data_IF_695777774630
#
_entry.id   IF_695777774630
#
_cell.length_a   1.000
_cell.length_b   1.000
_cell.length_c   1.000
_cell.angle_alpha   90.00
_cell.angle_beta   90.00
_cell.angle_gamma   90.00
#
_symmetry.space_group_name_H-M   'P 1'
#
loop_
_entity.id
_entity.type
_entity.pdbx_description
1 polymer ?
#
# COMPACT_ATOMS: atom_id res chain seq x y z
N UNK A 1 -33.63 2.94 21.07
CA UNK A 1 -32.90 3.42 19.94
C UNK A 1 -30.95 2.58 19.74
N UNK A 2 -30.45 2.35 20.74
CA UNK A 2 -29.21 1.00 20.79
C UNK A 2 -29.28 0.22 20.15
N UNK A 3 -30.42 -0.85 20.85
CA UNK A 3 -30.54 -2.29 20.87
C UNK A 3 -31.06 -2.67 19.38
N UNK A 4 -31.78 -1.50 19.13
CA UNK A 4 -32.43 -1.99 17.32
C UNK A 4 -31.32 -2.13 16.24
N UNK A 5 -30.24 -0.75 16.43
CA UNK A 5 -29.25 -0.72 15.66
C UNK A 5 -28.10 -1.82 15.91
N UNK A 6 -27.92 -1.99 16.85
CA UNK A 6 -27.47 -3.49 17.15
C UNK A 6 -27.90 -4.60 16.49
N UNK A 7 -29.04 -4.73 16.38
CA UNK A 7 -29.69 -6.27 15.61
C UNK A 7 -30.09 -5.89 14.19
N UNK A 8 -29.82 -4.70 13.38
CA UNK A 8 -29.37 -4.06 11.92
C UNK A 8 -28.29 -4.64 11.44
N UNK A 9 -27.70 -4.83 12.08
CA UNK A 9 -26.26 -4.42 11.36
C UNK A 9 -25.76 -6.16 10.91
N UNK A 10 -26.22 -6.76 11.99
CA UNK A 10 -25.78 -8.13 11.30
C UNK A 10 -26.53 -8.89 10.68
N UNK A 11 -28.05 -8.46 10.39
CA UNK A 11 -29.01 -8.52 9.18
C UNK A 11 -29.01 -8.21 8.11
N UNK A 12 -28.55 -6.62 8.20
CA UNK A 12 -27.86 -6.17 6.72
C UNK A 12 -26.61 -6.88 6.33
N UNK A 13 -25.36 -7.49 7.06
CA UNK A 13 -24.55 -8.31 6.71
C UNK A 13 -24.43 -9.27 6.36
N UNK A 14 -25.85 -10.46 6.28
CA UNK A 14 -25.94 -11.13 6.27
C UNK A 14 -27.03 -11.37 4.91
N UNK A 15 -27.41 -10.59 4.43
CA UNK A 15 -28.53 -10.09 3.18
C UNK A 15 -26.96 -9.86 1.72
N UNK A 16 -26.61 -8.78 2.67
CA UNK A 16 -25.38 -8.11 1.33
C UNK A 16 -23.74 -8.54 1.35
N UNK A 17 -23.51 -9.44 0.48
CA UNK A 17 -22.18 -9.73 0.69
C UNK A 17 -20.90 -8.75 0.80
N UNK A 18 -21.05 -7.87 0.13
CA UNK A 18 -20.39 -6.86 -0.20
C UNK A 18 -20.27 -5.83 1.11
N UNK A 19 -20.93 -5.61 2.00
CA UNK A 19 -21.31 -5.16 2.60
C UNK A 19 -20.52 -5.62 3.83
N UNK A 20 -20.68 -6.80 3.95
CA UNK A 20 -20.00 -7.74 5.06
C UNK A 20 -18.81 -7.46 4.78
N UNK A 21 -18.15 -7.96 3.29
CA UNK A 21 -16.57 -7.67 3.20
C UNK A 21 -16.05 -6.26 3.32
N UNK A 22 -17.19 -5.33 3.70
CA UNK A 22 -16.29 -4.23 3.54
C UNK A 22 -16.33 -3.30 4.84
N UNK A 23 -17.32 -4.33 6.39
CA UNK A 23 -17.38 -4.10 7.73
C UNK A 23 -16.14 -4.54 8.18
N UNK A 24 -16.05 -5.81 7.85
CA UNK A 24 -14.68 -7.09 8.00
C UNK A 24 -13.40 -5.94 7.54
N UNK A 25 -13.41 -5.60 6.17
CA UNK A 25 -12.62 -4.59 5.86
C UNK A 25 -11.83 -3.47 6.92
N UNK A 26 -12.61 -2.82 6.93
CA UNK A 26 -12.82 -1.64 8.12
C UNK A 26 -12.63 -2.26 9.20
N UNK A 27 -12.77 -3.21 10.26
CA UNK A 27 -12.72 -3.85 11.24
C UNK A 27 -11.00 -4.36 11.18
N UNK A 28 -10.58 -4.95 10.53
CA UNK A 28 -9.77 -5.56 10.48
C UNK A 28 -8.51 -4.07 10.11
N UNK A 29 -8.72 -2.85 9.23
CA UNK A 29 -8.12 -1.87 9.18
C UNK A 29 -7.64 -1.22 10.68
N UNK A 30 -8.83 -1.39 11.65
CA UNK A 30 -8.55 -0.67 12.88
C UNK A 30 -7.72 -1.64 13.75
N UNK A 31 -8.10 -2.58 13.74
CA UNK A 31 -7.41 -3.88 14.21
C UNK A 31 -5.74 -3.74 14.45
N UNK A 32 -5.76 -3.41 12.75
CA UNK A 32 -4.16 -3.76 12.44
C UNK A 32 -3.64 -2.18 12.37
N UNK A 33 -3.87 -1.27 13.69
CA UNK A 33 -3.56 0.07 13.32
C UNK A 33 -3.56 1.18 12.38
N UNK A 34 -4.34 1.07 11.09
CA UNK A 34 -4.17 1.20 10.02
C UNK A 34 -4.43 3.32 9.78
N UNK A 35 -5.29 3.89 10.99
CA UNK A 35 -4.76 5.43 11.58
C UNK A 35 -3.48 5.34 11.41
N UNK A 36 -2.87 5.14 12.39
CA UNK A 36 -1.36 4.99 13.07
C UNK A 36 -0.29 4.88 11.75
N UNK A 37 -0.48 4.25 11.35
CA UNK A 37 0.23 3.83 10.07
C UNK A 37 -0.28 4.86 8.91
N UNK A 38 -0.85 5.14 8.51
CA UNK A 38 -1.71 6.57 7.63
C UNK A 38 -0.97 7.52 8.45
N UNK A 39 -0.94 7.62 9.11
CA UNK A 39 -0.66 8.93 9.72
C UNK A 39 1.54 9.15 9.68
N UNK A 40 1.70 7.81 10.08
CA UNK A 40 3.20 7.73 10.03
C UNK A 40 3.43 7.87 8.56
N UNK A 41 3.10 7.00 7.25
CA UNK A 41 3.04 7.53 5.58
C UNK A 41 2.93 8.97 5.51
N UNK A 42 2.12 9.66 5.91
CA UNK A 42 1.80 11.06 5.76
C UNK A 42 3.18 12.10 6.28
N UNK A 43 3.73 12.23 7.47
CA UNK A 43 4.59 12.91 8.14
C UNK A 43 6.25 12.15 7.37
N UNK A 44 6.60 11.00 7.08
CA UNK A 44 7.38 10.83 6.06
C UNK A 44 6.99 11.28 4.40
N UNK A 45 5.88 11.07 3.99
CA UNK A 45 5.42 11.55 2.32
C UNK A 45 5.83 13.18 2.57
N UNK A 46 5.69 13.55 3.56
CA UNK A 46 5.42 15.46 3.60
C UNK A 46 6.96 15.92 3.49
N UNK A 47 7.82 14.85 4.83
CA UNK A 47 9.36 15.13 4.90
C UNK A 47 10.15 14.90 3.60
N UNK A 48 9.83 14.02 2.74
CA UNK A 48 10.87 13.15 1.42
C UNK A 48 10.30 14.30 0.56
N UNK A 49 9.13 15.44 0.54
CA UNK A 49 8.79 16.01 -0.72
C UNK A 49 9.89 17.44 -0.83
N UNK A 50 10.50 17.73 0.31
CA UNK A 50 11.60 18.44 0.04
C UNK A 50 12.53 18.09 -0.56
N UNK A 51 13.53 17.07 -0.17
CA UNK A 51 14.41 16.72 -1.28
C UNK A 51 13.85 16.24 -2.73
N UNK A 52 12.86 15.68 -2.66
CA UNK A 52 12.13 15.49 -3.76
C UNK A 52 12.28 17.03 -4.84
N UNK A 53 11.73 17.64 -3.73
CA UNK A 53 11.74 18.86 -4.65
C UNK A 53 13.26 19.75 -5.54
N UNK A 54 13.68 19.23 -4.37
CA UNK A 54 15.14 19.52 -4.67
C UNK A 54 16.00 19.16 -5.51
N UNK A 55 15.65 18.04 -6.18
CA UNK A 55 16.05 16.95 -7.17
C UNK A 55 14.97 17.69 -8.18
N UNK A 56 13.94 18.22 -7.55
CA UNK A 56 12.93 18.26 -9.18
C UNK A 56 13.87 19.49 -9.96
N UNK A 57 14.02 20.58 -8.71
CA UNK A 57 14.66 21.98 -8.95
C UNK A 57 15.91 21.73 -10.29
N UNK A 58 17.00 21.05 -9.32
CA UNK A 58 17.92 20.99 -10.23
C UNK A 58 17.79 20.35 -11.79
N UNK A 59 17.21 19.18 -11.88
CA UNK A 59 16.99 18.88 -13.07
C UNK A 59 16.56 19.25 -14.05
N UNK A 60 15.47 20.39 -13.54
CA UNK A 60 14.52 21.32 -14.35
C UNK A 60 15.78 22.69 -14.74
N UNK A 61 16.54 23.08 -13.71
CA UNK A 61 17.50 23.87 -13.94
C UNK A 61 18.82 23.46 -14.58
N UNK A 62 19.06 22.50 -15.03
CA UNK A 62 19.57 21.83 -16.00
C UNK A 62 19.30 21.23 -17.32
N UNK A 63 17.82 20.88 -17.37
CA UNK A 63 17.35 20.78 -18.71
C UNK A 63 17.11 21.72 -19.39
N UNK A 64 16.49 22.75 -18.70
CA UNK A 64 15.78 23.82 -19.50
C UNK A 64 17.27 25.29 -18.87
N UNK A 65 18.21 25.07 -19.14
CA UNK A 65 19.41 25.66 -18.89
C UNK A 65 19.85 26.69 -19.67
N UNK A 66 19.26 25.83 -21.28
CA UNK A 66 19.06 26.81 -22.58
C UNK A 66 18.36 27.19 -23.22
N UNK A 67 16.99 27.49 -22.40
CA UNK A 67 15.54 27.74 -22.78
C UNK A 67 15.79 28.50 -21.45
N UNK A 68 15.64 29.91 -21.41
CA UNK A 68 14.98 31.18 -20.52
C UNK A 68 13.61 31.37 -20.03
N UNK A 69 13.20 31.17 -22.05
CA UNK A 69 11.77 31.54 -21.94
C UNK A 69 10.98 30.15 -20.88
N UNK A 70 11.19 29.26 -21.24
CA UNK A 70 10.53 27.64 -20.20
C UNK A 70 10.80 27.79 -18.56
N UNK A 71 12.09 28.60 -18.69
CA UNK A 71 11.97 28.47 -16.88
C UNK A 71 11.38 29.69 -16.60
N UNK A 72 11.71 30.65 -17.27
CA UNK A 72 10.54 31.34 -16.47
C UNK A 72 9.11 31.67 -16.90
N UNK A 73 8.50 30.35 -17.63
CA UNK A 73 7.56 29.87 -17.76
C UNK A 73 6.76 28.64 -16.56
N UNK A 74 8.00 28.13 -16.40
CA UNK A 74 7.57 27.33 -14.89
C UNK A 74 7.91 27.64 -13.54
N UNK A 75 8.84 28.91 -13.25
CA UNK A 75 8.45 30.21 -11.98
C UNK A 75 7.32 30.77 -12.33
N UNK A 76 6.61 31.36 -13.23
CA UNK A 76 5.48 32.09 -13.13
C UNK A 76 4.40 31.01 -12.78
N UNK A 77 5.07 30.06 -13.55
CA UNK A 77 3.48 28.86 -12.93
C UNK A 77 3.53 28.25 -11.34
N UNK A 78 4.79 28.18 -10.98
CA UNK A 78 4.46 27.74 -9.72
C UNK A 78 4.51 28.91 -8.81
N UNK A 79 4.82 30.38 -9.24
CA UNK A 79 4.38 31.93 -8.32
C UNK A 79 2.66 32.16 -8.54
N UNK A 80 2.28 31.99 -9.61
CA UNK A 80 1.03 32.54 -10.09
C UNK A 80 0.11 31.19 -9.08
N UNK A 81 0.57 29.73 -9.11
CA UNK A 81 -0.19 28.92 -8.51
C UNK A 81 0.04 29.43 -6.69
N UNK A 82 0.71 30.02 -5.96
CA UNK A 82 1.42 30.46 -4.60
C UNK A 82 -0.24 30.93 -4.01
N UNK A 83 -0.72 30.84 -2.75
CA UNK A 83 -1.70 31.75 -2.28
C UNK A 83 -1.19 33.07 -2.19
N UNK A 84 -1.80 34.40 -2.40
CA UNK A 84 -1.68 35.79 -2.11
C UNK A 84 -0.78 35.52 -0.41
N UNK A 85 0.66 36.41 -0.63
CA UNK A 85 0.91 36.68 0.43
C UNK A 85 2.49 36.33 0.66
N UNK A 86 2.76 35.22 -0.09
CA UNK A 86 3.68 34.40 0.15
C UNK A 86 4.29 34.05 -1.01
N UNK A 87 3.87 34.66 -2.18
CA UNK A 87 4.48 34.31 -3.39
C UNK A 87 6.24 35.15 -3.91
N UNK A 88 6.09 36.26 -3.26
CA UNK A 88 7.85 36.74 -2.61
C UNK A 88 8.88 35.23 -2.03
N UNK A 89 8.41 34.83 -1.30
CA UNK A 89 9.03 33.76 -0.56
C UNK A 89 9.17 32.74 -1.19
N UNK A 90 8.49 32.13 -1.81
CA UNK A 90 8.38 31.01 -2.56
C UNK A 90 9.04 31.54 -4.07
N UNK A 91 8.88 32.53 -4.77
CA UNK A 91 9.76 33.25 -6.11
C UNK A 91 11.17 32.91 -5.55
N UNK A 92 11.28 33.46 -4.05
CA UNK A 92 13.26 33.82 -3.65
C UNK A 92 13.43 32.04 -3.64
N UNK A 93 12.81 31.00 -2.75
CA UNK A 93 13.27 29.90 -3.28
C UNK A 93 13.46 29.45 -4.24
N UNK A 94 12.26 29.03 -5.13
CA UNK A 94 12.53 28.93 -6.68
C UNK A 94 13.69 29.95 -7.05
N UNK A 95 14.06 30.72 -7.29
CA UNK A 95 15.18 31.49 -7.99
C UNK A 95 16.32 30.86 -7.53
N UNK A 96 16.68 30.80 -6.03
CA UNK A 96 17.37 30.02 -5.61
C UNK A 96 17.98 28.95 -5.59
N UNK A 97 16.66 27.88 -5.53
CA UNK A 97 16.96 26.56 -5.82
C UNK A 97 17.48 25.91 -7.71
N UNK A 98 17.06 27.22 -8.38
CA UNK A 98 17.52 27.18 -9.61
C UNK A 98 19.06 27.28 -9.91
N UNK A 99 19.59 28.93 -9.62
CA UNK A 99 20.50 29.26 -9.17
C UNK A 99 22.00 28.14 -8.59
N UNK A 100 21.45 27.65 -7.76
CA UNK A 100 22.43 26.82 -7.08
C UNK A 100 22.07 25.13 -7.51
N UNK A 101 21.81 25.08 -8.71
CA UNK A 101 21.04 23.80 -9.38
C UNK A 101 22.34 22.86 -9.02
N UNK A 102 23.49 22.99 -9.10
CA UNK A 102 25.09 21.95 -8.65
C UNK A 102 24.91 21.20 -7.13
N UNK A 103 24.98 22.24 -6.55
CA UNK A 103 25.31 21.42 -5.23
C UNK A 103 23.85 21.81 -4.31
N UNK A 104 22.63 22.27 -4.87
CA UNK A 104 21.37 21.57 -4.10
C UNK A 104 20.89 20.37 -4.86
N UNK A 105 21.48 19.98 -6.21
CA UNK A 105 21.11 18.87 -6.71
C UNK A 105 21.18 17.81 -5.89
N UNK A 106 22.88 17.64 -5.72
CA UNK A 106 23.62 16.78 -4.98
C UNK A 106 23.34 16.20 -3.59
N UNK A 107 22.65 17.89 -2.51
CA UNK A 107 22.70 17.24 -1.33
C UNK A 107 21.20 16.74 -1.28
N UNK A 108 20.31 17.69 -2.33
CA UNK A 108 18.61 16.65 -2.21
C UNK A 108 18.86 15.87 -2.86
N UNK A 109 19.51 15.06 -3.95
CA UNK A 109 19.52 13.40 -3.84
C UNK A 109 19.82 13.31 -2.79
N UNK A 110 21.44 12.86 -2.02
CA UNK A 110 21.23 12.60 -0.72
C UNK A 110 20.45 12.16 0.11
N UNK A 111 19.39 13.60 0.52
CA UNK A 111 18.57 13.23 1.81
C UNK A 111 17.38 12.97 0.98
N UNK A 112 16.71 12.75 -0.75
CA UNK A 112 15.74 12.06 -1.07
C UNK A 112 16.10 10.82 -1.42
N UNK A 113 17.56 9.97 -1.06
CA UNK A 113 17.62 8.90 -1.26
C UNK A 113 17.50 8.20 0.09
N UNK A 114 18.01 9.10 1.29
CA UNK A 114 17.49 8.65 2.86
C UNK A 114 15.97 8.82 3.19
N UNK A 115 15.41 9.88 3.39
CA UNK A 115 13.99 10.14 2.85
C UNK A 115 13.64 9.11 2.74
N UNK A 116 13.60 9.09 1.55
CA UNK A 116 12.77 7.82 0.29
C UNK A 116 13.01 6.48 0.84
N UNK A 117 14.12 6.05 0.99
CA UNK A 117 14.53 4.83 1.95
C UNK A 117 13.36 4.16 2.88
N UNK A 118 13.47 5.36 3.65
CA UNK A 118 13.04 5.73 4.91
C UNK A 118 10.91 5.50 4.55
N UNK A 119 10.54 6.23 3.67
CA UNK A 119 9.43 6.16 2.85
C UNK A 119 8.72 5.25 2.77
N UNK A 120 9.62 4.29 1.37
CA UNK A 120 9.15 3.11 1.09
C UNK A 120 9.46 1.69 2.28
N UNK A 121 10.22 1.92 2.93
CA UNK A 121 10.30 0.74 4.12
C UNK A 121 8.66 0.68 4.85
N UNK A 122 8.51 2.22 5.44
CA UNK A 122 7.54 2.19 6.39
C UNK A 122 6.00 2.07 5.34
N UNK A 123 6.21 2.25 4.42
CA UNK A 123 4.53 2.31 3.47
C UNK A 123 4.66 0.58 3.04
N UNK A 124 5.72 -0.14 2.71
CA UNK A 124 5.82 -1.61 3.01
C UNK A 124 5.58 -2.26 3.88
N UNK A 125 5.85 -1.83 5.23
CA UNK A 125 5.90 -2.10 6.36
C UNK A 125 4.35 -1.82 7.14
N UNK A 126 3.57 -0.54 6.94
CA UNK A 126 1.68 -0.48 6.57
C UNK A 126 1.37 -1.45 5.77
N UNK A 127 2.03 -1.62 4.57
CA UNK A 127 0.75 -2.17 3.60
C UNK A 127 1.49 -4.10 4.16
N UNK A 128 2.31 -4.30 4.61
CA UNK A 128 2.37 -5.79 5.18
C UNK A 128 1.77 -5.96 6.94
N UNK A 129 1.52 -4.73 7.58
CA UNK A 129 0.52 -5.08 8.75
C UNK A 129 -0.89 -4.97 8.77
N UNK A 130 -1.35 -4.44 7.23
CA UNK A 130 -2.97 -4.76 6.61
C UNK A 130 -2.52 -6.22 6.31
N UNK A 131 -2.02 -6.66 6.34
CA UNK A 131 -2.26 -8.14 6.15
C UNK A 131 -1.94 -9.11 7.26
N UNK A 132 -1.95 -8.77 8.54
CA UNK A 132 -1.82 -8.88 9.70
C UNK A 132 -0.95 -10.14 9.83
N UNK A 133 0.49 -9.75 9.43
CA UNK A 133 1.96 -10.13 9.60
C UNK A 133 2.24 -9.60 10.26
N UNK A 134 3.47 -9.46 10.91
CA UNK A 134 4.85 -9.34 11.93
C UNK A 134 5.50 -9.13 11.40
N UNK A 135 6.07 -7.92 11.84
CA UNK A 135 7.97 -7.34 10.89
C UNK A 135 8.51 -8.59 11.02
N UNK A 136 8.96 -9.10 10.14
CA UNK A 136 10.31 -9.92 10.11
C UNK A 136 11.53 -9.26 9.21
N UNK A 137 12.60 -9.74 10.15
CA UNK A 137 13.67 -8.84 9.97
C UNK A 137 14.22 -9.23 8.46
N UNK A 138 14.53 -8.55 7.79
CA UNK A 138 15.50 -8.81 6.45
C UNK A 138 16.75 -8.26 6.11
N UNK A 139 17.79 -8.97 5.63
CA UNK A 139 19.16 -8.36 5.20
C UNK A 139 18.79 -7.03 4.83
N UNK A 140 19.67 -5.72 5.42
CA UNK A 140 19.70 -4.53 5.18
C UNK A 140 19.59 -4.25 3.75
N UNK A 141 20.88 -4.38 3.24
CA UNK A 141 21.55 -4.37 1.74
C UNK A 141 20.14 -4.69 0.56
N UNK A 142 19.86 -6.00 0.32
CA UNK A 142 19.17 -6.59 -0.58
C UNK A 142 17.37 -5.69 -0.50
N UNK A 143 17.19 -5.23 0.61
CA UNK A 143 16.06 -4.81 0.91
C UNK A 143 15.86 -3.45 0.58
N UNK A 144 17.35 -2.53 0.70
CA UNK A 144 17.55 -1.11 0.44
C UNK A 144 17.38 -0.60 -1.09
N UNK A 145 18.13 -1.61 -1.71
CA UNK A 145 18.15 -1.74 -2.85
C UNK A 145 16.92 -2.22 -4.04
N UNK A 146 15.74 -3.06 -3.58
CA UNK A 146 14.53 -3.20 -4.08
C UNK A 146 13.75 -2.01 -3.90
N UNK A 147 14.02 -1.40 -2.69
CA UNK A 147 13.07 -0.24 -2.15
C UNK A 147 13.70 1.31 -2.71
N UNK A 148 14.52 1.33 -3.04
CA UNK A 148 15.38 2.31 -3.84
C UNK A 148 14.50 1.76 -6.12
N UNK A 149 14.78 0.67 -6.05
CA UNK A 149 14.07 0.64 -8.08
C UNK A 149 12.30 0.78 -7.71
N UNK A 150 12.04 0.16 -6.20
CA UNK A 150 10.45 0.81 -5.92
C UNK A 150 10.19 1.87 -5.93
N UNK A 151 10.87 2.48 -5.03
CA UNK A 151 10.97 4.52 -5.30
C UNK A 151 10.88 5.19 -6.61
N UNK A 152 11.85 4.43 -7.39
CA UNK A 152 12.35 5.28 -8.67
C UNK A 152 11.38 4.53 -9.94
N UNK A 153 10.35 3.64 -9.64
CA UNK A 153 9.23 3.36 -10.61
C UNK A 153 8.15 3.78 -10.05
N UNK A 154 7.95 3.60 -8.67
CA UNK A 154 6.15 4.61 -8.40
C UNK A 154 6.61 6.32 -8.21
N UNK A 155 7.49 7.07 -8.24
CA UNK A 155 8.36 8.11 -8.58
C UNK A 155 7.69 8.49 -10.23
N UNK A 156 8.47 7.98 -11.29
CA UNK A 156 8.24 7.78 -12.12
C UNK A 156 6.74 7.38 -12.99
N UNK A 157 6.00 6.58 -12.44
CA UNK A 157 5.07 6.32 -12.78
C UNK A 157 3.89 7.28 -12.29
N UNK A 158 3.95 8.03 -11.42
CA UNK A 158 3.04 9.48 -10.30
C UNK A 158 3.91 10.41 -11.37
N UNK A 159 4.75 10.62 -11.79
CA UNK A 159 5.17 11.63 -13.01
C UNK A 159 4.34 11.43 -14.10
N UNK A 160 4.60 10.10 -14.35
CA UNK A 160 3.91 9.89 -15.80
C UNK A 160 2.19 10.38 -15.70
N UNK A 161 1.59 9.82 -14.79
CA UNK A 161 0.52 10.28 -14.36
C UNK A 161 -0.33 11.46 -14.42
N UNK A 162 0.63 12.17 -13.48
CA UNK A 162 -0.18 13.63 -13.15
C UNK A 162 0.75 14.67 -14.47
N UNK A 163 1.56 13.96 -15.09
CA UNK A 163 1.88 14.72 -16.23
C UNK A 163 0.74 14.17 -17.36
N UNK A 164 -0.17 12.97 -17.50
CA UNK A 164 -0.77 12.93 -18.49
C UNK A 164 -2.32 13.52 -18.02
N UNK A 165 -2.29 13.77 -16.94
CA UNK A 165 -3.85 14.57 -16.02
C UNK A 165 -3.36 16.21 -16.77
N UNK A 166 -2.44 16.61 -16.74
CA UNK A 166 -2.22 17.46 -17.19
C UNK A 166 -1.78 18.26 -18.89
N UNK A 167 -1.63 17.39 -19.34
CA UNK A 167 -1.53 16.85 -21.01
C UNK A 167 -2.49 16.98 -21.05
N UNK A 168 -3.52 16.84 -20.68
CA UNK A 168 -5.12 16.14 -21.22
C UNK A 168 -6.11 17.74 -20.85
N UNK A 169 -5.68 18.55 -20.41
CA UNK A 169 -6.13 19.62 -20.09
C UNK A 169 -5.76 20.88 -20.98
N UNK A 170 -4.52 20.64 -21.16
CA UNK A 170 -3.82 22.31 -21.68
C UNK A 170 -2.97 21.28 -23.21
N UNK A 171 -2.51 20.39 -23.43
CA UNK A 171 -1.43 20.46 -24.58
C UNK A 171 -2.08 19.31 -25.38
N UNK A 172 -3.24 18.23 -25.14
CA UNK A 172 -4.69 17.85 -25.70
C UNK A 172 -5.12 19.13 -26.88
N UNK A 173 -5.57 19.97 -26.69
CA UNK A 173 -6.36 20.88 -27.33
C UNK A 173 -5.21 21.57 -27.94
N UNK A 174 -4.14 21.94 -27.59
CA UNK A 174 -2.71 22.13 -28.96
C UNK A 174 -2.79 21.12 -30.13
N UNK A 175 -2.48 19.62 -29.60
CA UNK A 175 -2.56 18.86 -30.55
C UNK A 175 -3.90 19.09 -31.13
N UNK A 176 -5.18 18.90 -30.93
CA UNK A 176 -6.39 19.04 -31.66
C UNK A 176 -6.48 20.27 -32.52
N UNK A 177 -5.68 21.17 -32.24
CA UNK A 177 -5.11 22.43 -33.39
C UNK A 177 -4.27 22.20 -34.54
N UNK A 178 -3.30 21.29 -34.10
CA UNK A 178 -2.41 20.72 -35.21
C UNK A 178 -2.83 19.58 -35.96
N UNK A 179 -4.00 19.09 -34.93
CA UNK A 179 -4.44 18.50 -36.97
C UNK A 179 -5.90 18.61 -37.25
N UNK A 180 -6.18 20.02 -36.56
CA UNK A 180 -7.38 20.88 -37.61
C UNK A 180 -8.88 20.60 -36.87
N UNK A 181 -8.56 19.99 -35.66
CA UNK A 181 -9.88 19.17 -35.26
C UNK A 181 -10.42 20.19 -33.90
N UNK A 182 -9.96 20.85 -33.59
CA UNK A 182 -10.19 21.78 -32.31
C UNK A 182 -11.46 22.35 -32.49
N UNK A 183 -12.33 22.60 -33.30
CA UNK A 183 -13.65 23.31 -33.35
C UNK A 183 -14.66 21.76 -33.80
N UNK A 184 -13.91 20.40 -33.39
CA UNK A 184 -15.31 19.24 -33.76
C UNK A 184 -15.46 19.12 -32.68
N UNK A 185 -16.64 18.94 -31.58
CA UNK A 185 -16.89 18.79 -30.24
C UNK A 185 -17.37 17.46 -30.01
N UNK A 186 -16.88 16.62 -30.97
CA UNK A 186 -16.77 15.10 -30.70
C UNK A 186 -15.05 14.71 -30.74
N UNK A 187 -14.53 15.21 -31.18
CA UNK A 187 -12.64 15.00 -31.52
C UNK A 187 -12.29 15.47 -30.16
N UNK A 188 -12.69 17.30 -29.16
CA UNK A 188 -12.55 16.98 -28.06
C UNK A 188 -12.80 15.93 -26.94
N UNK A 189 -14.47 15.53 -27.16
CA UNK A 189 -14.91 14.47 -26.55
C UNK A 189 -14.13 13.25 -25.87
N UNK A 190 -13.26 12.10 -27.27
CA UNK A 190 -12.59 11.25 -27.76
C UNK A 190 -11.41 11.53 -26.96
N UNK A 191 -10.41 13.03 -27.17
CA UNK A 191 -9.32 12.78 -26.52
C UNK A 191 -9.57 13.09 -24.93
N UNK A 192 -10.71 13.72 -24.63
CA UNK A 192 -10.93 13.41 -23.05
C UNK A 192 -11.38 12.57 -22.49
N UNK A 193 -11.90 11.71 -23.16
CA UNK A 193 -12.37 10.40 -22.79
C UNK A 193 -10.98 9.22 -23.12
N UNK A 194 -10.01 9.57 -23.58
CA UNK A 194 -8.87 8.97 -23.51
C UNK A 194 -7.60 9.33 -22.98
N UNK A 195 -7.65 10.22 -22.40
CA UNK A 195 -6.98 11.20 -21.51
C UNK A 195 -7.48 10.67 -20.51
N UNK A 196 -8.47 10.54 -20.40
CA UNK A 196 -8.91 10.06 -18.18
C UNK A 196 -8.82 8.08 -18.52
N UNK A 197 -9.24 7.38 -19.71
CA UNK A 197 -8.62 6.34 -19.06
C UNK A 197 -7.31 5.95 -19.51
N UNK A 198 -6.60 6.73 -20.18
CA UNK A 198 -5.00 6.16 -20.03
C UNK A 198 -4.62 7.03 -18.68
N UNK A 199 -5.35 7.92 -17.84
CA UNK A 199 -4.88 8.37 -16.73
C UNK A 199 -5.21 7.31 -15.81
N UNK A 200 -6.56 6.87 -15.68
CA UNK A 200 -7.46 5.78 -14.70
C UNK A 200 -6.24 4.51 -15.30
N UNK A 201 -5.56 3.84 -16.00
CA UNK A 201 -5.26 2.55 -16.42
C UNK A 201 -3.55 2.75 -15.62
N UNK A 202 -3.06 4.12 -16.06
CA UNK A 202 -1.97 4.41 -15.02
C UNK A 202 -2.04 4.23 -13.88
N UNK A 203 -2.70 4.78 -13.78
CA UNK A 203 -2.95 5.19 -11.70
C UNK A 203 -3.55 3.30 -11.60
N UNK A 204 -3.90 2.66 -11.94
CA UNK A 204 -4.30 1.20 -11.97
C UNK A 204 -2.96 0.26 -12.05
N UNK A 205 -2.35 0.47 -12.77
CA UNK A 205 -0.89 -0.11 -12.77
C UNK A 205 -0.24 0.14 -11.72
N UNK A 206 -0.19 1.37 -11.38
CA UNK A 206 0.50 1.73 -10.15
C UNK A 206 -0.19 1.15 -8.90
N UNK A 207 -1.53 0.97 -8.45
CA UNK A 207 -2.55 0.78 -7.57
C UNK A 207 -1.75 -1.05 -7.46
N UNK A 208 -1.95 -1.58 -9.13
CA UNK A 208 -1.73 -3.17 -9.08
C UNK A 208 -0.43 -3.74 -8.50
N UNK A 209 1.00 -2.50 -8.82
CA UNK A 209 2.13 -2.76 -8.62
C UNK A 209 1.99 -2.78 -7.03
N UNK A 210 1.90 -1.82 -6.34
CA UNK A 210 1.74 -1.22 -5.53
C UNK A 210 1.51 -2.51 -4.43
N UNK A 211 -0.07 -3.27 -4.47
CA UNK A 211 -1.04 -3.97 -3.77
C UNK A 211 -0.55 -5.30 -4.20
N UNK A 212 0.50 -5.61 -5.64
CA UNK A 212 0.92 -6.49 -5.74
C UNK A 212 2.59 -7.14 -4.82
N UNK A 213 3.13 -6.03 -5.60
CA UNK A 213 4.29 -6.68 -5.01
C UNK A 213 5.46 -5.88 -3.58
N UNK A 214 4.62 -4.68 -3.11
CA UNK A 214 4.96 -4.12 -2.27
C UNK A 214 4.82 -5.70 -0.47
N UNK A 215 3.12 -5.76 -0.85
CA UNK A 215 2.92 -6.49 0.37
C UNK A 215 4.06 -7.88 0.40
N UNK A 216 4.45 -8.28 1.35
CA UNK A 216 5.83 -9.48 1.73
C UNK A 216 4.69 -10.90 1.32
N UNK A 217 3.84 -11.11 1.29
CA UNK A 217 2.69 -12.41 0.80
C UNK A 217 2.45 -12.55 -0.43
N UNK A 218 2.37 -13.43 -1.24
CA UNK A 218 1.58 -13.55 -1.77
C UNK A 218 0.35 -13.26 -2.16
N UNK A 219 0.18 -12.08 -2.73
CA UNK A 219 -1.56 -11.52 -3.52
C UNK A 219 -2.06 -12.64 -4.33
N UNK A 220 -3.25 -13.07 -4.45
CA UNK A 220 -3.51 -13.65 -5.56
C UNK A 220 -4.33 -12.62 -6.57
N UNK A 221 -3.68 -12.84 -7.90
CA UNK A 221 -3.49 -11.47 -9.24
C UNK A 221 -5.01 -11.46 -9.38
N UNK A 222 -6.33 -11.71 -9.34
CA UNK A 222 -7.60 -11.53 -9.54
C UNK A 222 -7.70 -10.46 -7.88
N UNK A 223 -7.74 -10.78 -7.07
CA UNK A 223 -7.96 -9.85 -5.67
C UNK A 223 -7.11 -8.50 -5.81
N UNK A 224 -5.38 -8.70 -6.39
CA UNK A 224 -4.81 -7.63 -6.75
C UNK A 224 -5.61 -6.92 -7.97
N UNK A 225 -5.93 -7.03 -9.06
CA UNK A 225 -6.58 -6.48 -9.73
C UNK A 225 -7.96 -5.61 -9.86
N UNK A 226 -9.06 -6.64 -8.79
CA UNK A 226 -10.08 -5.61 -8.04
C UNK A 226 -9.81 -4.66 -7.44
N UNK A 227 -8.61 -4.90 -6.18
CA UNK A 227 -8.55 -3.71 -5.59
C UNK A 227 -7.88 -2.41 -6.50
N UNK A 228 -6.89 -2.96 -7.36
CA UNK A 228 -6.22 -2.00 -7.96
C UNK A 228 -7.27 -0.86 -9.05
N UNK A 229 -8.42 -1.54 -9.46
CA UNK A 229 -9.12 -0.87 -9.95
C UNK A 229 -9.74 -0.08 -9.12
N UNK A 230 -10.43 -0.71 -8.03
CA UNK A 230 -10.75 0.32 -6.89
C UNK A 230 -10.24 1.26 -6.38
N UNK A 231 -8.95 1.28 -6.27
CA UNK A 231 -8.12 2.19 -5.88
C UNK A 231 -7.44 2.96 -6.86
N UNK A 232 -7.63 2.53 -8.49
CA UNK A 232 -7.38 3.85 -9.50
C UNK A 232 -8.83 4.53 -9.18
N UNK A 233 -9.90 4.48 -9.44
CA UNK A 233 -11.26 5.00 -9.35
C UNK A 233 -11.17 5.76 -8.35
N UNK A 234 -11.33 5.16 -6.91
CA UNK A 234 -11.30 6.34 -5.48
C UNK A 234 -10.07 7.28 -5.61
N UNK A 235 -8.87 6.95 -6.08
CA UNK A 235 -8.05 8.30 -5.98
C UNK A 235 -8.10 8.90 -7.13
N UNK A 236 -8.88 8.44 -7.95
CA UNK A 236 -9.52 9.77 -9.13
C UNK A 236 -10.34 10.95 -8.22
N UNK A 237 -11.37 10.17 -7.57
CA UNK A 237 -12.63 10.31 -6.88
C UNK A 237 -11.58 11.41 -5.19
N UNK A 238 -11.04 11.08 -4.75
CA UNK A 238 -9.95 11.60 -3.95
C UNK A 238 -9.24 12.96 -4.67
N UNK A 239 -8.18 12.87 -5.58
CA UNK A 239 -7.91 13.80 -6.25
C UNK A 239 -9.42 15.29 -6.56
N UNK A 240 -10.04 14.77 -6.56
CA UNK A 240 -11.67 15.86 -6.93
C UNK A 240 -11.63 16.66 -5.98
N UNK A 241 -11.84 15.82 -4.85
CA UNK A 241 -12.50 15.68 -3.13
C UNK A 241 -11.16 16.86 -2.92
N UNK A 242 -10.07 16.90 -2.51
CA UNK A 242 -8.83 17.23 -2.48
C UNK A 242 -8.51 18.59 -3.04
N UNK A 243 -8.85 18.69 -4.05
CA UNK A 243 -9.15 20.14 -4.99
C UNK A 243 -9.72 20.85 -4.53
N UNK A 244 -11.06 20.15 -4.40
CA UNK A 244 -12.39 21.46 -3.79
C UNK A 244 -11.79 21.38 -2.54
N UNK A 245 -11.91 20.87 -1.83
CA UNK A 245 -11.18 21.09 -0.24
C UNK A 245 -10.31 21.54 0.14
N UNK A 246 -8.88 21.68 -0.73
CA UNK A 246 -7.97 22.93 -0.99
C UNK A 246 -8.36 24.51 -1.38
N UNK A 247 -8.91 24.45 -2.07
CA UNK A 247 -9.86 26.01 -2.85
C UNK A 247 -10.78 26.48 -1.75
N UNK A 248 -11.47 25.19 -1.07
CA UNK A 248 -12.11 25.72 0.35
C UNK A 248 -11.42 26.40 1.21
N UNK A 249 -10.46 25.67 1.99
CA UNK A 249 -9.42 26.41 2.75
C UNK A 249 -8.50 27.35 2.42
N UNK A 250 -8.10 27.61 0.90
CA UNK A 250 -7.48 28.70 0.96
C UNK A 250 -8.49 30.21 0.33
N UNK A 251 -9.66 29.66 0.21
CA UNK A 251 -10.42 30.88 0.77
C UNK A 251 -10.54 32.10 1.29
N UNK A 252 -10.10 32.03 2.85
CA UNK A 252 -10.08 32.45 3.98
C UNK A 252 -8.29 32.61 4.37
N UNK A 253 -8.56 34.14 5.10
CA UNK A 253 -6.78 34.68 4.89
C UNK A 253 -6.16 33.93 5.91
N UNK A 254 -6.79 33.21 7.30
CA UNK A 254 -5.99 32.11 7.73
C UNK A 254 -5.24 31.13 6.58
N UNK A 255 -6.71 30.71 6.08
CA UNK A 255 -6.59 29.19 5.41
C UNK A 255 -5.41 29.65 3.94
N UNK A 256 -5.59 30.85 3.52
CA UNK A 256 -4.42 30.70 2.48
C UNK A 256 -2.96 30.85 3.09
N UNK A 257 -2.82 31.21 4.47
CA UNK A 257 -1.36 31.16 5.06
C UNK A 257 -1.30 29.83 5.69
N UNK A 258 -2.06 29.01 5.89
CA UNK A 258 -2.03 27.56 6.61
C UNK A 258 -2.24 26.65 5.70
N UNK A 259 -3.29 26.96 4.63
CA UNK A 259 -4.17 25.51 4.24
C UNK A 259 -2.94 25.29 3.15
N UNK A 260 -2.03 25.33 2.92
CA UNK A 260 -1.33 24.48 1.65
C UNK A 260 -0.37 23.66 2.61
N UNK A 261 -0.01 24.13 3.77
CA UNK A 261 0.68 22.85 4.49
C UNK A 261 -0.46 21.73 5.06
N UNK A 262 -1.64 22.43 5.69
CA UNK A 262 -2.44 21.45 6.60
C UNK A 262 -3.11 20.69 5.07
N UNK A 263 -3.68 21.15 4.29
CA UNK A 263 -4.04 20.61 2.62
C UNK A 263 -2.99 19.01 2.78
N UNK A 264 -2.11 19.76 2.12
CA UNK A 264 -1.10 18.70 2.06
C UNK A 264 -0.75 17.82 3.08
N UNK A 265 -1.08 17.83 4.37
CA UNK A 265 -1.00 16.69 5.43
C UNK A 265 -2.32 16.15 5.33
N UNK A 266 -3.28 16.75 4.95
CA UNK A 266 -5.29 16.47 5.11
C UNK A 266 -4.94 15.54 3.70
N UNK A 267 -4.43 15.58 2.85
CA UNK A 267 -4.64 14.93 1.37
C UNK A 267 -3.75 14.02 1.76
N UNK A 268 -2.58 13.46 2.24
CA UNK A 268 -1.86 12.82 1.85
C UNK A 268 -2.33 12.05 2.97
N UNK A 269 -2.74 12.43 4.34
CA UNK A 269 -2.89 11.29 5.37
C UNK A 269 -4.34 10.36 4.66
N UNK A 270 -5.55 11.28 3.80
CA UNK A 270 -6.55 10.59 3.08
C UNK A 270 -5.85 9.61 2.22
N UNK A 271 -4.77 9.85 1.27
CA UNK A 271 -4.26 9.21 0.31
C UNK A 271 -3.41 7.75 1.17
N UNK A 272 -3.31 8.19 2.58
CA UNK A 272 -2.56 6.92 2.92
C UNK A 272 -3.72 6.02 3.60
N UNK A 273 -4.62 6.79 3.94
CA UNK A 273 -5.90 5.87 4.49
C UNK A 273 -6.66 5.41 3.64
N UNK A 274 -6.94 5.63 2.64
CA UNK A 274 -7.66 5.18 1.29
C UNK A 274 -6.25 3.98 0.96
N UNK A 275 -5.21 3.93 0.66
CA UNK A 275 -4.19 3.08 0.16
C UNK A 275 -4.68 2.05 1.42
N UNK A 276 -3.75 2.12 2.85
CA UNK A 276 -4.36 1.12 3.92
C UNK A 276 -5.28 0.50 3.70
N UNK A 277 -6.34 0.96 3.41
CA UNK A 277 -8.06 0.48 3.73
C UNK A 277 -8.61 0.04 2.30
N UNK A 278 -7.89 0.08 1.10
CA UNK A 278 -7.83 -0.80 -0.22
C UNK A 278 -6.96 -2.31 0.45
N UNK A 279 -5.96 -1.56 1.28
CA UNK A 279 -5.13 -3.36 1.29
C UNK A 279 -5.91 -3.68 2.32
N UNK A 280 -6.65 -3.35 3.40
CA UNK A 280 -7.11 -4.59 4.11
C UNK A 280 -8.50 -5.19 3.38
N UNK A 281 -8.83 -4.33 2.39
CA UNK A 281 -10.17 -4.83 1.76
C UNK A 281 -9.30 -5.90 0.82
N UNK A 282 -8.66 -5.37 0.02
CA UNK A 282 -7.84 -6.66 -0.75
C UNK A 282 -7.42 -8.19 0.13
N UNK A 283 -7.02 -7.94 1.17
CA UNK A 283 -6.10 -8.60 2.20
C UNK A 283 -7.64 -9.98 3.07
N UNK A 284 -7.93 -9.09 3.06
CA UNK A 284 -9.94 -9.89 3.79
C UNK A 284 -10.61 -10.63 2.66
N UNK A 285 -10.15 -10.29 1.15
CA UNK A 285 -10.97 -11.47 0.30
C UNK A 285 -10.63 -12.26 0.64
N UNK A 286 -11.92 -13.42 0.33
CA UNK A 286 -11.74 -14.81 0.47
C UNK A 286 -10.67 -15.23 0.12
N UNK A 287 -10.65 -14.99 -1.24
CA UNK A 287 -9.08 -15.56 -1.93
C UNK A 287 -8.06 -15.41 -1.09
N UNK A 288 -7.45 -14.53 -0.49
CA UNK A 288 -6.37 -14.14 0.23
C UNK A 288 -6.83 -14.50 1.95
N UNK A 289 -7.84 -15.35 2.44
CA UNK A 289 -7.85 -15.76 3.94
C UNK A 289 -6.88 -17.18 3.91
N UNK A 290 -6.08 -17.03 4.43
CA UNK A 290 -5.18 -18.61 4.56
C UNK A 290 -5.94 -18.77 5.62
N UNK A 291 -6.36 -20.04 5.39
CA UNK A 291 -6.73 -20.93 6.86
C UNK A 291 -5.64 -21.39 7.93
N UNK A 292 -5.47 -20.92 8.00
CA UNK A 292 -4.71 -20.94 9.30
C UNK A 292 -5.19 -22.65 10.04
N UNK A 293 -4.68 -23.73 9.87
CA UNK A 293 -5.49 -25.04 10.37
C UNK A 293 -4.19 -24.51 11.43
N UNK A 294 -4.66 -24.75 12.72
CA UNK A 294 -4.40 -24.51 14.06
C UNK A 294 -3.40 -25.94 13.89
N UNK A 295 -1.91 -26.46 13.98
CA UNK A 295 -1.71 -28.01 14.45
C UNK A 295 -1.88 -28.56 15.42
N UNK A 296 -1.91 -29.55 15.29
CA UNK A 296 -3.14 -30.40 16.24
C UNK A 296 -2.31 -30.30 17.52
N UNK A 297 -3.53 -30.65 18.53
CA UNK A 297 -2.81 -30.61 19.98
C UNK A 297 -1.57 -31.70 19.93
N UNK A 298 -0.14 -30.84 20.99
CA UNK A 298 0.24 -32.39 21.07
C UNK A 298 -0.06 -33.58 20.97
N UNK A 299 0.62 -34.55 20.36
CA UNK A 299 0.06 -36.16 20.38
C UNK A 299 0.45 -36.38 22.02
N UNK A 300 -0.81 -36.65 22.92
CA UNK A 300 -0.33 -37.47 23.84
C UNK A 300 0.03 -38.83 23.74
N UNK A 301 1.59 -39.14 23.51
CA UNK A 301 1.84 -40.47 23.33
C UNK A 301 1.16 -41.23 25.10
N UNK A 302 0.02 -41.56 25.12
CA UNK A 302 -0.22 -42.54 26.06
C UNK A 302 0.47 -43.83 25.86
N UNK A 303 1.97 -44.52 26.43
CA UNK A 303 1.99 -45.73 26.19
C UNK A 303 1.40 -46.54 27.27
N UNK A 304 0.73 -47.27 26.49
CA UNK A 304 -0.30 -48.84 26.97
C UNK A 304 1.15 -49.30 27.60
N UNK A 305 1.49 -49.58 28.52
CA UNK A 305 2.25 -50.80 29.22
C UNK A 305 1.06 -51.72 29.65
N UNK A 306 0.75 -52.55 28.94
CA UNK A 306 0.54 -54.14 29.13
C UNK A 306 1.37 -54.79 29.69
N UNK A 307 1.13 -54.53 31.11
CA UNK A 307 1.76 -55.20 32.35
C UNK A 307 1.29 -57.11 32.41
N UNK A 308 1.65 -58.09 31.78
CA UNK A 308 1.40 -59.04 31.22
C UNK A 308 1.86 -59.74 32.47
N UNK A 309 0.73 -59.34 33.51
CA UNK A 309 0.58 -60.03 34.97
C UNK A 309 -0.04 -61.64 34.83
N UNK A 310 1.20 -62.62 34.82
CA UNK A 310 1.01 -63.84 35.24
C UNK A 310 2.11 -64.63 34.10
N UNK A 311 2.23 -65.89 34.78
CA UNK A 311 3.28 -66.71 33.79
C UNK A 311 2.58 -66.96 32.19
N UNK A 312 3.28 -66.49 30.79
CA UNK A 312 2.37 -66.92 30.02
C UNK A 312 2.17 -68.16 29.56
N UNK A 313 1.25 -68.51 28.70
CA UNK A 313 0.23 -69.69 28.65
C UNK A 313 1.29 -71.02 28.37
N UNK A 314 2.03 -70.52 27.80
CA UNK A 314 3.36 -71.63 27.24
C UNK A 314 4.21 -71.73 28.76
N UNK A 315 4.74 -70.65 29.42
CA UNK A 315 5.11 -70.67 30.53
C UNK A 315 4.82 -72.13 32.04
N UNK A 316 3.22 -72.12 31.57
CA UNK A 316 2.07 -72.89 32.45
C UNK A 316 2.09 -74.14 31.81
N UNK A 317 1.84 -74.12 30.30
CA UNK A 317 1.98 -75.79 29.93
C UNK A 317 3.42 -76.31 29.39
N UNK A 318 4.61 -75.26 29.96
CA UNK A 318 6.06 -76.34 30.02
C UNK A 318 5.96 -76.46 31.82
N UNK A 319 5.10 -76.13 32.63
CA UNK A 319 5.57 -76.71 34.06
C UNK A 319 4.52 -78.10 34.01
N UNK A 320 3.53 -78.02 33.25
CA UNK A 320 2.86 -78.74 33.24
C UNK A 320 3.07 -80.44 32.68
N UNK A 321 3.95 -79.94 31.17
CA UNK A 321 4.62 -80.61 30.61
C UNK A 321 5.71 -81.20 31.65
N UNK A 322 6.39 -81.04 32.39
CA UNK A 322 7.85 -81.22 33.16
C UNK A 322 7.27 -82.07 34.86
N UNK A 323 6.36 -81.07 34.54
CA UNK A 323 5.60 -82.62 35.95
C UNK A 323 4.85 -83.82 35.57
N UNK A 324 3.95 -83.99 34.48
CA UNK A 324 3.91 -85.13 33.76
C UNK A 324 4.80 -86.13 33.44
N UNK A 325 5.99 -85.31 33.00
CA UNK A 325 7.20 -86.00 32.46
C UNK A 325 7.76 -86.67 34.06
N UNK A 326 7.98 -86.00 35.08
CA UNK A 326 8.58 -86.85 36.02
C UNK A 326 7.63 -87.45 37.19
N UNK A 327 6.26 -87.37 36.76
CA UNK A 327 5.14 -88.16 37.62
C UNK A 327 5.23 -89.48 36.66
N UNK A 328 5.66 -89.67 35.78
CA UNK A 328 5.53 -90.57 34.39
C UNK A 328 6.87 -91.57 34.98
N UNK A 329 8.05 -90.80 35.08
CA UNK A 329 8.94 -91.71 35.71
C UNK A 329 9.20 -91.67 37.04
N UNK A 330 8.81 -91.27 37.57
CA UNK A 330 8.53 -91.43 39.22
C UNK A 330 7.42 -92.83 39.13
N UNK A 331 6.58 -93.45 38.67
CA UNK A 331 5.78 -94.38 38.27
C UNK A 331 6.60 -95.64 37.76
N UNK A 332 7.89 -95.29 37.20
CA UNK A 332 8.79 -96.77 36.89
C UNK A 332 9.26 -96.92 37.29
N UNK A 333 10.32 -96.19 39.05
CA UNK A 333 10.91 -96.28 39.82
C UNK A 333 10.07 -96.92 40.97
N UNK A 334 9.10 -97.75 41.26
CA UNK A 334 8.19 -98.39 42.15
C UNK A 334 7.82 -99.44 41.73
#
# INVERSE_FOLDING_TARGET
>A
MADEKEKLVPRLRRKYPWLDHLVRANDAFGERYGNHYAAAITYFSVLSLFPLLMVGFSIAGFVLANNATALNELRDGIVSSTPAGIGDFVANIVDTALKSRGATGVFGLLLALYSGIGWMSNLRDALTAQWGQEKKSRPLVSTTIKDLLALAGLGLALVVSFGLTAIGGGVGNLILRWVGLDDQGWALFILRLATILLALLANMLVFLWVLSRLPREKVSPRSAIKGAAIASVGFEVLKQVGSIYLASVTSSPSGALFGPIIGLLVFANLVSRFLLFVTAWTATARENLVQTVEPPPPAVIRPTVEVRRGPGAGAVAGAFSAGAVLAWLGRRRR
#
